data_IF_208175207640
#
_entry.id   IF_208175207640
#
_cell.length_a   1.000
_cell.length_b   1.000
_cell.length_c   1.000
_cell.angle_alpha   90.00
_cell.angle_beta   90.00
_cell.angle_gamma   90.00
#
_symmetry.space_group_name_H-M   'P 1'
#
loop_
_entity.id
_entity.type
_entity.pdbx_description
1 polymer ?
#
# COMPACT_ATOMS: atom_id res chain seq x y z
N UNK A 1 21.99 13.07 -11.00
CA UNK A 1 22.31 11.41 -10.74
C UNK A 1 21.27 10.59 -11.11
N UNK A 2 21.03 9.60 -11.82
CA UNK A 2 20.73 8.44 -11.75
C UNK A 2 19.86 7.60 -10.89
N UNK A 3 19.05 8.64 -10.38
CA UNK A 3 18.36 8.57 -8.87
C UNK A 3 17.35 6.95 -9.15
N UNK A 4 17.47 5.99 -8.73
CA UNK A 4 16.74 4.82 -8.38
C UNK A 4 15.52 4.95 -8.72
N UNK A 5 14.70 3.48 -9.20
CA UNK A 5 13.39 3.41 -9.49
C UNK A 5 13.13 1.91 -8.64
N UNK A 6 12.28 1.81 -7.65
CA UNK A 6 11.95 0.32 -7.56
C UNK A 6 10.76 -0.53 -8.61
N UNK A 7 11.20 -1.44 -8.90
CA UNK A 7 11.91 -1.87 -7.23
C UNK A 7 13.32 -2.78 -8.04
N UNK A 8 13.64 -2.25 -8.20
CA UNK A 8 15.32 -2.26 -9.18
C UNK A 8 16.50 -2.08 -7.46
N UNK A 9 16.27 -2.32 -6.57
CA UNK A 9 16.95 -1.82 -5.26
C UNK A 9 16.53 -2.30 -4.10
N UNK A 10 15.70 -3.26 -3.94
CA UNK A 10 15.21 -4.04 -3.12
C UNK A 10 16.35 -4.82 -2.04
N UNK A 11 16.70 -5.47 -1.20
CA UNK A 11 16.80 -6.29 -0.62
C UNK A 11 16.37 -7.59 -0.85
N UNK A 12 16.44 -7.84 -1.91
CA UNK A 12 16.38 -8.93 -2.34
C UNK A 12 16.74 -8.92 -4.19
N UNK A 13 17.59 -9.83 -4.32
CA UNK A 13 18.43 -9.94 -5.41
C UNK A 13 17.67 -10.28 -6.71
N UNK A 14 17.87 -9.99 -7.70
CA UNK A 14 17.37 -10.22 -9.18
C UNK A 14 18.09 -11.68 -9.45
N UNK A 15 16.98 -12.24 -9.89
CA UNK A 15 16.98 -13.69 -10.39
C UNK A 15 17.13 -13.10 -11.90
N UNK A 16 18.37 -12.77 -12.87
CA UNK A 16 18.18 -12.39 -14.13
C UNK A 16 17.75 -13.79 -15.02
N UNK A 17 17.50 -14.65 -14.74
CA UNK A 17 17.45 -16.07 -15.67
C UNK A 17 16.27 -16.55 -15.43
N UNK A 18 15.27 -16.01 -14.78
CA UNK A 18 14.22 -16.66 -14.15
C UNK A 18 13.15 -15.25 -14.90
N UNK A 19 11.91 -16.38 -14.98
CA UNK A 19 10.58 -15.22 -15.74
C UNK A 19 10.14 -14.22 -14.22
N UNK A 20 10.56 -14.64 -13.06
CA UNK A 20 9.79 -13.86 -12.08
C UNK A 20 11.55 -13.29 -11.40
N UNK A 21 11.93 -12.05 -11.58
CA UNK A 21 12.87 -11.71 -10.99
C UNK A 21 13.28 -11.67 -9.29
N UNK A 22 11.97 -11.52 -8.62
CA UNK A 22 11.96 -11.43 -6.92
C UNK A 22 11.27 -12.40 -6.86
N UNK A 23 11.33 -13.76 -6.98
CA UNK A 23 10.15 -14.98 -6.58
C UNK A 23 9.25 -14.68 -5.19
N UNK A 24 10.64 -14.14 -4.04
CA UNK A 24 9.59 -14.19 -2.73
C UNK A 24 8.62 -13.32 -2.41
N UNK A 25 8.95 -11.91 -2.92
CA UNK A 25 8.19 -10.58 -2.96
C UNK A 25 6.80 -10.87 -3.85
N UNK A 26 7.28 -11.58 -5.21
CA UNK A 26 6.23 -11.77 -6.02
C UNK A 26 4.92 -12.86 -5.56
N UNK A 27 5.39 -14.11 -4.23
CA UNK A 27 4.90 -14.82 -4.19
C UNK A 27 4.01 -14.55 -2.60
N UNK A 28 4.66 -13.79 -2.20
CA UNK A 28 3.89 -12.52 -0.78
C UNK A 28 2.53 -11.80 -1.05
N UNK A 29 3.36 -10.99 -2.48
CA UNK A 29 2.17 -9.97 -3.22
C UNK A 29 1.27 -10.97 -4.07
N UNK A 30 1.23 -11.99 -4.64
CA UNK A 30 0.44 -13.00 -4.79
C UNK A 30 -0.56 -13.29 -4.03
N UNK A 31 -0.25 -14.10 -2.78
CA UNK A 31 -0.71 -14.36 -1.86
C UNK A 31 -1.90 -13.21 -0.86
N UNK A 32 -0.84 -11.96 -1.26
CA UNK A 32 -2.14 -10.75 -0.59
C UNK A 32 -3.33 -10.68 -1.62
N UNK A 33 -2.79 -10.65 -3.54
CA UNK A 33 -3.96 -10.40 -4.14
C UNK A 33 -4.98 -11.39 -4.01
N UNK A 34 -4.43 -12.82 -3.53
CA UNK A 34 -5.58 -13.87 -3.69
C UNK A 34 -6.73 -13.43 -2.95
N UNK A 35 -6.21 -13.25 -1.47
CA UNK A 35 -6.86 -12.69 -0.23
C UNK A 35 -7.76 -11.64 -0.37
N UNK A 36 -7.60 -10.56 -1.01
CA UNK A 36 -8.33 -9.17 -1.47
C UNK A 36 -9.12 -9.93 -2.51
N UNK A 37 -8.66 -10.66 -3.64
CA UNK A 37 -9.82 -11.69 -4.45
C UNK A 37 -10.70 -11.81 -4.16
N UNK A 38 -10.58 -12.63 -2.87
CA UNK A 38 -11.30 -13.47 -2.40
C UNK A 38 -12.66 -12.82 -1.49
N UNK A 39 -12.26 -11.32 -1.00
CA UNK A 39 -13.35 -10.61 -0.64
C UNK A 39 -13.91 -10.07 -1.86
N UNK A 40 -13.60 -9.36 -2.82
CA UNK A 40 -13.76 -8.98 -4.44
C UNK A 40 -15.22 -9.89 -4.62
N UNK A 41 -14.65 -10.77 -4.46
CA UNK A 41 -15.49 -11.85 -5.47
C UNK A 41 -17.15 -12.11 -4.77
N UNK A 42 -16.97 -11.80 -2.98
CA UNK A 42 -18.07 -12.04 -2.53
C UNK A 42 -18.50 -10.71 -1.55
N UNK A 43 -18.08 -9.41 -2.37
CA UNK A 43 -19.01 -8.38 -2.38
C UNK A 43 -19.54 -7.72 -3.17
N UNK A 44 -20.70 -7.26 -3.04
CA UNK A 44 -21.36 -6.78 -4.31
C UNK A 44 -21.52 -5.92 -4.50
N UNK A 45 -21.68 -5.68 -6.31
CA UNK A 45 -21.60 -4.14 -6.85
C UNK A 45 -21.81 -2.96 -6.22
N UNK A 46 -20.84 -1.93 -5.54
CA UNK A 46 -20.65 -0.77 -4.33
C UNK A 46 -19.92 -0.28 -4.10
N UNK A 47 -19.78 0.75 -2.84
CA UNK A 47 -18.50 1.52 -2.37
C UNK A 47 -17.51 0.44 -1.96
N UNK A 48 -17.99 -0.46 -1.46
CA UNK A 48 -16.84 -1.50 -1.05
C UNK A 48 -16.10 -2.33 -1.89
N UNK A 49 -16.65 -2.58 -2.83
CA UNK A 49 -16.58 -3.24 -4.06
C UNK A 49 -15.25 -2.51 -4.78
N UNK A 50 -15.59 -1.04 -5.10
CA UNK A 50 -14.52 -0.35 -5.71
C UNK A 50 -13.31 -0.20 -4.88
N UNK A 51 -13.91 -0.33 -3.18
CA UNK A 51 -12.28 -0.26 -2.64
C UNK A 51 -11.55 -1.49 -2.86
N UNK A 52 -12.06 -2.53 -2.44
CA UNK A 52 -11.58 -4.27 -3.44
C UNK A 52 -11.04 -4.36 -4.58
N UNK A 53 -11.68 -4.00 -5.13
CA UNK A 53 -11.12 -3.76 -6.67
C UNK A 53 -10.06 -2.97 -6.98
N UNK A 54 -9.82 -1.64 -6.04
CA UNK A 54 -8.70 -0.43 -5.99
C UNK A 54 -7.34 -1.53 -5.40
N UNK A 55 -7.68 -2.14 -4.35
CA UNK A 55 -6.31 -2.73 -3.66
C UNK A 55 -6.06 -4.23 -4.11
N UNK A 56 -7.15 -4.60 -4.90
CA UNK A 56 -6.84 -5.82 -5.69
C UNK A 56 -5.69 -5.69 -7.04
N UNK A 57 -6.11 -4.27 -7.60
CA UNK A 57 -5.30 -3.72 -8.38
C UNK A 57 -3.78 -3.43 -8.05
N UNK A 58 -3.83 -2.92 -6.96
CA UNK A 58 -2.58 -2.28 -6.50
C UNK A 58 -1.30 -3.67 -5.88
N UNK A 59 -2.30 -4.96 -5.33
CA UNK A 59 -1.62 -6.01 -4.96
C UNK A 59 -0.99 -6.80 -6.46
N UNK A 60 -1.86 -6.70 -7.32
CA UNK A 60 -1.20 -7.56 -8.74
C UNK A 60 -0.51 -6.91 -9.09
N UNK A 61 -0.54 -5.25 -9.23
CA UNK A 61 0.31 -4.60 -10.38
C UNK A 61 1.85 -4.75 -8.72
N UNK A 62 1.78 -4.53 -7.42
CA UNK A 62 2.94 -4.83 -6.96
C UNK A 62 3.59 -6.10 -7.65
N UNK A 63 3.22 -7.78 -6.98
CA UNK A 63 3.53 -8.51 -7.47
C UNK A 63 3.69 -8.25 -9.18
N UNK A 64 3.03 -8.01 -10.34
CA UNK A 64 3.83 -7.90 -11.13
C UNK A 64 5.53 -7.40 -11.05
N UNK A 65 5.15 -6.10 -10.51
CA UNK A 65 6.30 -5.34 -10.86
C UNK A 65 7.66 -5.82 -9.49
N UNK A 66 7.47 -7.04 -9.20
CA UNK A 66 8.55 -7.76 -8.47
C UNK A 66 8.91 -9.56 -10.05
N UNK A 67 7.65 -9.58 -10.19
CA UNK A 67 8.07 -10.80 -11.54
C UNK A 67 8.86 -9.93 -12.69
N UNK A 68 8.24 -8.55 -13.22
CA UNK A 68 9.20 -8.23 -14.42
C UNK A 68 9.35 -6.39 -13.76
N UNK A 69 11.22 -6.12 -14.20
CA UNK A 69 11.23 -4.95 -14.19
C UNK A 69 11.38 -4.29 -15.23
N UNK A 70 10.70 -3.11 -15.79
CA UNK A 70 10.41 -2.51 -16.85
C UNK A 70 11.14 -1.33 -16.52
N UNK A 71 12.33 -0.77 -17.15
CA UNK A 71 13.05 0.24 -17.24
C UNK A 71 12.37 1.38 -17.27
N UNK A 72 13.13 2.54 -16.32
CA UNK A 72 12.39 3.83 -15.99
C UNK A 72 11.13 4.01 -14.82
N UNK A 73 10.36 5.02 -15.52
CA UNK A 73 9.86 5.74 -14.09
C UNK A 73 8.12 4.96 -13.72
N UNK A 74 8.27 4.01 -15.10
CA UNK A 74 6.52 3.63 -15.48
C UNK A 74 5.98 2.83 -14.37
N UNK A 75 6.52 1.81 -13.73
CA UNK A 75 5.98 1.08 -12.47
C UNK A 75 5.94 1.85 -11.38
N UNK A 76 7.21 2.82 -10.63
CA UNK A 76 6.57 3.74 -9.91
C UNK A 76 5.27 5.02 -9.88
N UNK A 77 5.14 5.04 -10.92
CA UNK A 77 4.09 5.83 -11.51
C UNK A 77 2.74 5.57 -11.23
N UNK A 78 3.02 3.80 -11.99
CA UNK A 78 0.93 3.38 -12.23
C UNK A 78 1.19 3.03 -10.55
N UNK A 79 1.99 2.35 -9.73
CA UNK A 79 1.66 2.37 -8.26
C UNK A 79 1.36 3.62 -7.47
N UNK A 80 2.09 4.72 -8.00
CA UNK A 80 1.85 5.99 -7.05
C UNK A 80 -0.09 6.29 -8.11
N UNK A 81 -0.27 6.40 -8.94
CA UNK A 81 -1.82 6.43 -9.13
C UNK A 81 -2.87 5.54 -8.80
N UNK A 82 -2.63 4.34 -8.59
CA UNK A 82 -3.03 3.44 -7.89
C UNK A 82 -3.31 3.52 -6.15
N UNK A 83 -2.26 3.91 -5.69
CA UNK A 83 -2.26 4.48 -4.26
C UNK A 83 -3.13 5.98 -4.12
N UNK A 84 -3.64 6.62 -5.38
CA UNK A 84 -4.67 7.74 -5.01
C UNK A 84 -5.62 7.07 -5.41
N UNK A 85 -6.15 6.04 -6.35
CA UNK A 85 -7.54 5.25 -6.33
C UNK A 85 -7.77 4.35 -5.28
N UNK A 86 -6.67 3.89 -4.67
CA UNK A 86 -7.52 3.22 -3.23
C UNK A 86 -7.54 4.36 -1.97
N UNK A 87 -7.40 5.37 -2.01
CA UNK A 87 -7.49 6.66 -1.40
C UNK A 87 -8.99 7.04 -1.49
N UNK A 88 -9.13 7.35 -3.19
CA UNK A 88 -10.36 7.68 -2.97
C UNK A 88 -11.18 6.80 -3.26
N UNK A 89 -11.16 5.50 -2.96
CA UNK A 89 -12.00 4.37 -2.92
C UNK A 89 -12.43 4.19 -1.83
N UNK A 90 -11.71 4.72 -0.80
CA UNK A 90 -11.55 4.55 0.51
C UNK A 90 -12.66 5.55 1.17
N UNK A 91 -12.22 7.05 0.66
CA UNK A 91 -12.93 7.85 0.56
C UNK A 91 -14.96 7.42 0.42
N UNK A 92 -14.77 6.98 -0.41
CA UNK A 92 -16.45 6.82 -0.98
C UNK A 92 -16.86 5.86 -0.28
N UNK A 93 -16.22 5.10 0.40
CA UNK A 93 -16.74 3.88 1.12
C UNK A 93 -17.24 4.80 2.76
N UNK A 94 -16.32 5.77 2.99
CA UNK A 94 -16.39 6.59 4.15
C UNK A 94 -17.90 7.51 4.08
N UNK A 95 -17.71 8.02 2.89
CA UNK A 95 -18.22 9.19 2.61
C UNK A 95 -20.06 8.26 2.31
N UNK A 96 -20.09 7.47 1.67
CA UNK A 96 -21.61 6.48 1.51
C UNK A 96 -21.59 6.17 2.82
N UNK A 97 -21.14 5.70 4.04
CA UNK A 97 -21.06 5.10 5.16
C UNK A 97 -22.35 6.20 6.04
N UNK A 98 -21.23 7.33 5.73
CA UNK A 98 -21.21 8.60 7.10
C UNK A 98 -22.33 9.67 6.74
N UNK A 99 -22.53 9.72 4.99
CA UNK A 99 -23.06 10.83 4.48
C UNK A 99 -22.44 12.24 4.89
N UNK A 100 -21.32 12.08 5.19
CA UNK A 100 -20.82 13.21 5.99
C UNK A 100 -19.60 13.65 5.23
N UNK A 101 -20.17 15.01 4.50
CA UNK A 101 -19.14 15.84 3.85
C UNK A 101 -17.77 16.22 3.98
N UNK A 102 -17.10 16.61 3.42
CA UNK A 102 -15.66 17.15 4.36
C UNK A 102 -15.75 18.50 4.44
N UNK A 103 -15.57 19.10 6.12
CA UNK A 103 -15.43 20.56 6.01
C UNK A 103 -14.52 20.92 5.06
N UNK A 104 -14.53 22.26 5.46
CA UNK A 104 -13.53 22.94 4.03
C UNK A 104 -12.53 23.07 4.94
N UNK A 105 -11.99 23.22 6.49
CA UNK A 105 -11.03 22.88 6.59
C UNK A 105 -9.92 21.70 6.48
N UNK A 106 -10.79 20.24 6.95
CA UNK A 106 -10.04 18.94 6.20
C UNK A 106 -9.57 18.92 4.87
N UNK A 107 -10.84 19.63 3.75
CA UNK A 107 -10.29 19.98 2.80
C UNK A 107 -9.30 20.89 1.80
N UNK A 108 -9.33 21.95 2.90
CA UNK A 108 -7.77 22.64 2.91
C UNK A 108 -6.30 21.81 3.01
N UNK A 109 -6.62 20.90 4.19
CA UNK A 109 -5.70 20.09 4.61
C UNK A 109 -5.23 18.81 3.63
N UNK A 110 -6.21 18.51 3.25
CA UNK A 110 -6.17 17.31 2.25
C UNK A 110 -5.43 17.27 0.44
N UNK A 111 -6.16 19.04 0.69
CA UNK A 111 -5.53 19.36 -0.58
C UNK A 111 -4.11 19.95 -0.65
N UNK A 112 -3.87 20.30 0.79
CA UNK A 112 -2.12 20.67 1.15
C UNK A 112 -1.74 19.48 0.89
N UNK A 113 -1.60 18.25 1.57
CA UNK A 113 -1.30 16.73 1.39
C UNK A 113 -1.19 16.24 0.22
N UNK A 114 -1.95 16.29 -0.64
CA UNK A 114 -1.72 15.78 -2.00
C UNK A 114 -0.77 16.98 -3.07
N UNK A 115 -0.90 17.89 -2.74
CA UNK A 115 0.24 19.23 -3.49
C UNK A 115 1.98 18.46 -2.59
N UNK A 116 1.57 17.93 -1.36
CA UNK A 116 3.04 17.73 -0.93
C UNK A 116 3.41 16.52 -1.30
N UNK A 117 2.30 15.95 -1.76
CA UNK A 117 2.57 14.24 -2.09
C UNK A 117 3.36 14.01 -3.21
N UNK A 118 2.49 15.32 -4.19
CA UNK A 118 2.99 15.15 -5.79
C UNK A 118 4.65 15.93 -5.74
N UNK A 119 4.95 16.69 -4.71
CA UNK A 119 5.90 17.82 -4.95
C UNK A 119 7.36 16.37 -4.43
N UNK A 120 6.64 15.46 -3.07
CA UNK A 120 7.82 14.58 -2.93
C UNK A 120 7.93 13.68 -4.31
N UNK A 121 7.09 13.41 -4.96
CA UNK A 121 7.18 12.39 -5.73
C UNK A 121 7.74 12.48 -7.13
N UNK A 122 7.33 14.42 -7.45
CA UNK A 122 8.20 14.87 -8.60
C UNK A 122 10.02 15.07 -8.08
N UNK A 123 9.91 15.70 -6.81
CA UNK A 123 11.27 16.47 -6.46
C UNK A 123 12.54 15.57 -5.47
N UNK A 124 11.43 14.30 -4.58
CA UNK A 124 12.30 14.12 -3.86
C UNK A 124 12.51 12.20 -3.76
N UNK A 125 13.03 11.75 -2.96
CA UNK A 125 13.10 10.33 -3.46
C UNK A 125 12.09 9.25 -2.96
N UNK A 126 11.94 8.47 -3.61
CA UNK A 126 11.04 7.26 -2.96
C UNK A 126 10.61 7.34 -1.52
N UNK A 127 11.68 7.50 -0.38
CA UNK A 127 11.49 7.09 1.02
C UNK A 127 10.80 8.51 1.47
N UNK A 128 10.68 9.69 0.50
CA UNK A 128 9.55 10.68 0.83
C UNK A 128 7.88 10.94 0.45
N UNK A 129 7.97 10.04 -0.35
CA UNK A 129 6.55 10.32 -1.23
C UNK A 129 5.79 9.14 -0.15
N UNK A 130 6.67 7.80 0.02
CA UNK A 130 5.56 6.81 0.95
C UNK A 130 5.24 7.11 2.08
N UNK A 131 5.87 7.75 2.53
CA UNK A 131 5.07 8.40 4.26
C UNK A 131 4.49 9.47 3.53
N UNK A 132 4.21 10.53 2.86
CA UNK A 132 3.07 11.16 2.40
C UNK A 132 1.99 10.40 1.91
N UNK A 133 2.09 9.74 1.21
CA UNK A 133 0.58 8.63 0.74
C UNK A 133 0.06 7.95 1.94
N UNK A 134 1.13 7.64 3.01
CA UNK A 134 0.57 6.89 3.85
C UNK A 134 -0.22 8.03 5.34
N UNK A 135 0.07 8.95 4.98
CA UNK A 135 -0.42 10.43 5.43
C UNK A 135 -1.64 11.00 5.08
N UNK A 136 -2.05 10.73 3.36
CA UNK A 136 -2.86 10.73 2.46
C UNK A 136 -4.20 10.04 3.65
N UNK A 137 -3.61 8.55 3.71
CA UNK A 137 -4.55 7.17 3.92
C UNK A 137 -4.88 7.43 5.43
N UNK A 138 -3.71 7.91 6.20
CA UNK A 138 -4.39 7.94 7.98
C UNK A 138 -5.27 9.46 7.91
N UNK A 139 -5.14 10.24 7.63
CA UNK A 139 -5.77 11.52 7.44
C UNK A 139 -7.50 11.21 7.44
N UNK A 140 -7.30 10.29 5.78
CA UNK A 140 -8.80 9.91 5.77
C UNK A 140 -9.60 9.27 7.39
N UNK A 141 -8.58 7.96 7.32
CA UNK A 141 -8.77 7.77 8.32
C UNK A 141 -9.52 7.95 9.86
N UNK A 142 -8.42 9.04 9.89
CA UNK A 142 -8.75 9.67 11.35
C UNK A 142 -9.87 10.74 11.64
N UNK A 143 -10.36 11.16 10.37
CA UNK A 143 -11.62 12.38 10.00
C UNK A 143 -12.66 11.51 9.91
N UNK A 144 -12.48 9.99 9.83
CA UNK A 144 -13.95 9.54 9.38
C UNK A 144 -13.70 8.37 10.64
N UNK A 145 -13.08 8.68 11.54
CA UNK A 145 -12.83 7.65 13.26
C UNK A 145 -14.22 7.12 13.34
N UNK A 146 -14.92 7.67 13.27
CA UNK A 146 -16.14 7.39 14.31
C UNK A 146 -16.83 5.98 12.83
N UNK A 147 -16.66 6.62 11.58
CA UNK A 147 -17.66 5.01 10.89
C UNK A 147 -16.62 4.31 10.23
N UNK A 148 -15.30 3.91 10.91
CA UNK A 148 -14.41 3.17 10.62
C UNK A 148 -14.92 1.74 10.97
N UNK A 149 -14.56 0.44 10.45
CA UNK A 149 -15.22 -0.86 10.83
C UNK A 149 -14.88 -1.15 12.80
N UNK A 150 -15.86 -1.59 13.48
CA UNK A 150 -15.07 -1.46 15.44
C UNK A 150 -13.59 -2.43 15.16
N UNK A 151 -13.92 -3.59 14.42
CA UNK A 151 -12.43 -4.30 14.54
C UNK A 151 -11.52 -3.60 14.21
N UNK A 152 -11.22 -2.40 12.91
CA UNK A 152 -10.16 -1.27 12.53
C UNK A 152 -10.38 -0.70 13.66
N UNK A 153 -11.39 -0.23 14.30
CA UNK A 153 -11.13 1.01 15.32
C UNK A 153 -10.38 0.62 16.46
N UNK A 154 -10.95 -0.33 16.77
CA UNK A 154 -10.16 -1.03 17.88
C UNK A 154 -8.67 -1.58 18.05
N UNK A 155 -8.33 -1.64 16.61
CA UNK A 155 -6.92 -2.01 16.58
C UNK A 155 -6.42 -1.05 15.45
N UNK A 156 -6.66 0.49 15.58
CA UNK A 156 -6.06 1.27 14.97
C UNK A 156 -4.17 1.16 15.43
N UNK A 157 -4.38 1.53 16.65
CA UNK A 157 -2.92 1.22 16.94
C UNK A 157 -2.25 0.19 16.27
N UNK A 158 -2.41 -1.27 16.38
CA UNK A 158 -1.65 -2.60 15.65
C UNK A 158 -1.47 -1.96 14.18
N UNK A 159 -2.40 -0.98 13.44
CA UNK A 159 -2.51 -0.82 11.90
C UNK A 159 -0.97 0.08 11.87
N UNK A 160 -1.20 1.50 12.59
CA UNK A 160 -0.14 2.10 12.72
C UNK A 160 1.37 1.67 12.79
N UNK A 161 1.44 0.42 14.12
CA UNK A 161 2.59 0.22 14.23
C UNK A 161 2.97 -0.73 13.39
N UNK A 162 2.03 -1.19 12.53
CA UNK A 162 2.42 -2.05 11.41
C UNK A 162 3.46 -1.32 10.48
N UNK A 163 2.23 0.07 10.42
CA UNK A 163 2.71 0.85 9.49
C UNK A 163 4.36 1.32 9.29
N UNK A 164 4.20 1.53 10.64
CA UNK A 164 5.68 2.21 11.09
C UNK A 164 7.22 1.23 11.04
N UNK A 165 6.84 -0.43 11.40
CA UNK A 165 7.71 -1.10 10.84
C UNK A 165 7.62 -1.05 9.42
N UNK A 166 6.74 -1.02 8.32
CA UNK A 166 6.78 -0.76 6.94
C UNK A 166 8.19 0.13 6.82
N UNK A 167 7.63 1.28 7.31
CA UNK A 167 8.61 2.16 6.74
C UNK A 167 9.89 2.22 7.64
N UNK A 168 10.10 1.97 8.85
CA UNK A 168 11.65 1.52 9.32
C UNK A 168 12.33 0.41 8.66
N UNK A 169 11.90 -0.70 8.09
CA UNK A 169 11.87 -1.95 6.83
C UNK A 169 12.45 -1.16 5.60
N UNK A 170 11.94 -0.39 5.06
CA UNK A 170 12.00 0.55 3.57
C UNK A 170 13.22 1.43 4.47
N UNK A 171 13.36 1.98 5.10
CA UNK A 171 14.55 2.77 5.91
C UNK A 171 15.93 2.00 5.98
N UNK A 172 15.56 0.77 6.54
CA UNK A 172 16.98 0.14 6.78
C UNK A 172 17.40 -0.52 4.97
N UNK A 173 16.32 -1.00 4.23
CA UNK A 173 16.59 -1.77 3.42
C UNK A 173 17.72 -0.15 2.67
N UNK A 174 17.31 0.84 2.47
CA UNK A 174 17.73 2.29 1.67
C UNK A 174 18.96 2.33 2.06
N UNK A 175 19.48 2.30 3.24
CA UNK A 175 20.56 2.86 4.24
C UNK A 175 21.53 1.30 4.41
N UNK A 176 20.97 0.47 4.83
CA UNK A 176 21.89 -1.45 4.95
C UNK A 176 22.07 -2.09 4.18
N UNK A 177 21.04 -1.59 2.94
CA UNK A 177 21.04 -3.03 1.99
C UNK A 177 22.56 -3.96 1.77
N UNK A 178 23.24 -3.29 1.20
CA UNK A 178 24.33 -3.26 0.74
C UNK A 178 25.01 -4.52 1.78
N UNK A 179 25.13 -3.93 2.85
CA UNK A 179 25.86 -4.59 4.23
C UNK A 179 25.33 -5.75 4.61
N UNK A 180 23.68 -5.65 4.57
CA UNK A 180 23.03 -6.95 4.56
C UNK A 180 22.94 -7.98 3.60
N UNK A 181 23.68 -7.65 2.08
CA UNK A 181 23.64 -8.53 0.74
C UNK A 181 24.87 -9.08 1.10
N UNK A 182 25.99 -8.24 1.71
CA UNK A 182 27.27 -9.17 1.95
C UNK A 182 27.11 -10.26 2.72
N UNK A 183 26.73 -9.81 3.95
CA UNK A 183 27.31 -11.00 4.90
C UNK A 183 26.15 -11.87 4.56
N UNK A 184 25.01 -11.65 4.27
CA UNK A 184 24.16 -12.88 3.80
C UNK A 184 23.21 -12.59 2.22
N UNK A 185 24.15 -13.29 1.27
CA UNK A 185 24.20 -12.94 -0.07
C UNK A 185 22.46 -13.60 -0.76
N UNK A 186 22.44 -14.59 0.04
CA UNK A 186 20.62 -15.50 -0.80
C UNK A 186 20.07 -14.68 0.13
N UNK A 187 19.59 -14.13 1.38
CA UNK A 187 18.36 -13.70 2.06
C UNK A 187 17.92 -12.96 1.72
N UNK A 188 16.42 -13.22 1.18
CA UNK A 188 15.56 -12.25 0.22
C UNK A 188 15.23 -11.06 1.72
N UNK A 189 15.87 -10.12 2.20
CA UNK A 189 15.23 -9.11 3.28
C UNK A 189 13.87 -8.53 2.50
N UNK A 190 13.62 -8.06 1.38
CA UNK A 190 13.03 -7.89 1.37
C UNK A 190 10.93 -8.29 1.36
N UNK A 191 11.19 -9.50 1.68
CA UNK A 191 10.39 -10.32 1.97
C UNK A 191 9.57 -9.81 3.22
N UNK A 192 10.28 -9.28 4.17
CA UNK A 192 9.98 -8.37 5.11
C UNK A 192 9.14 -7.41 5.14
N UNK A 193 8.94 -6.56 4.04
CA UNK A 193 8.01 -5.29 3.89
C UNK A 193 7.00 -6.23 3.52
N UNK A 194 7.14 -7.28 2.59
CA UNK A 194 5.97 -7.70 1.56
C UNK A 194 5.15 -8.29 2.70
N UNK A 195 5.53 -9.31 4.01
CA UNK A 195 4.71 -10.19 4.99
C UNK A 195 3.81 -8.84 5.82
N UNK A 196 4.85 -8.01 6.04
CA UNK A 196 3.97 -6.84 7.17
C UNK A 196 2.68 -6.15 6.15
N UNK A 197 3.32 -5.98 4.51
CA UNK A 197 2.35 -5.40 3.64
C UNK A 197 1.07 -6.35 3.79
N UNK A 198 1.19 -7.43 3.54
CA UNK A 198 0.15 -8.83 3.45
C UNK A 198 -0.62 -8.59 4.55
N UNK A 199 0.22 -8.91 5.85
CA UNK A 199 -0.51 -8.72 7.09
C UNK A 199 -1.69 -7.36 7.24
N UNK A 200 -1.41 -6.20 6.25
CA UNK A 200 -2.00 -4.89 6.75
C UNK A 200 -3.18 -4.76 5.60
N UNK A 201 -3.05 -5.24 4.48
CA UNK A 201 -3.92 -5.37 3.45
C UNK A 201 -5.23 -6.20 3.92
N UNK A 202 -4.41 -7.71 4.26
CA UNK A 202 -5.86 -8.44 4.64
C UNK A 202 -6.08 -8.37 5.86
N UNK A 203 -5.53 -7.73 7.11
CA UNK A 203 -6.44 -6.92 7.99
C UNK A 203 -7.36 -6.01 7.76
N UNK A 204 -6.96 -4.91 6.92
CA UNK A 204 -7.84 -3.78 6.52
C UNK A 204 -8.80 -4.39 5.26
N UNK A 205 -8.82 -5.57 4.66
CA UNK A 205 -10.02 -5.88 3.89
C UNK A 205 -11.06 -6.50 4.53
N UNK A 206 -10.18 -7.32 5.85
CA UNK A 206 -10.96 -8.40 6.55
C UNK A 206 -12.43 -7.14 7.71
N UNK A 207 -11.36 -6.30 8.33
CA UNK A 207 -12.21 -5.22 8.70
C UNK A 207 -13.44 -4.78 8.48
N UNK A 208 -12.94 -4.37 7.06
CA UNK A 208 -14.18 -3.49 6.06
C UNK A 208 -15.18 -4.81 5.84
N UNK A 209 -14.82 -6.07 5.00
CA UNK A 209 -15.56 -7.13 5.02
C UNK A 209 -16.61 -7.41 6.65
N UNK A 210 -16.18 -7.96 7.29
CA UNK A 210 -16.68 -8.21 8.44
C UNK A 210 -18.07 -7.29 9.11
N UNK A 211 -17.67 -6.06 8.75
CA UNK A 211 -18.60 -5.20 9.08
C UNK A 211 -19.99 -4.88 7.96
N UNK A 212 -19.65 -4.96 7.04
CA UNK A 212 -20.60 -5.38 5.96
C UNK A 212 -21.44 -6.47 5.54
N UNK A 213 -20.65 -7.78 5.99
CA UNK A 213 -21.18 -8.73 5.63
C UNK A 213 -22.50 -9.29 6.58
N UNK A 214 -22.36 -8.45 7.21
CA UNK A 214 -23.33 -8.75 8.95
C UNK A 214 -25.20 -7.98 8.49
N UNK A 215 -24.59 -6.68 7.55
CA UNK A 215 -25.69 -5.67 7.59
C UNK A 215 -26.42 -6.22 6.15
N UNK A 216 -26.30 -7.15 5.10
CA UNK A 216 -26.84 -7.58 4.13
C UNK A 216 -27.89 -9.06 4.70
#
# INVERSE_FOLDING_TARGET
MKGFLFPFNTCEKINKRGFIQQPYSAIINGISAIIVLFFLLHTKLGPLFYLFLSIFFFQIYHMFSHMLHINGNIQTNTIHIISYLVNFSLFYVLYEKSKQDLNIYFLFLYAFLILLDLYAFFHLSTIYFIPTQVILFMSLLFYYYQQLPSLLKNNLSILLINILIIYGLVLNEKYNCKNMLEMFPNFPFHIFIEIFGLLFFSFFSFSFYQENAYKE
#
